data_IF_421311917449
#
_entry.id   IF_421311917449
#
_cell.length_a   1.000
_cell.length_b   1.000
_cell.length_c   1.000
_cell.angle_alpha   90.00
_cell.angle_beta   90.00
_cell.angle_gamma   90.00
#
_symmetry.space_group_name_H-M   'P 1'
#
loop_
_entity.id
_entity.type
_entity.pdbx_description
1 polymer ?
#
# COMPACT_ATOMS: atom_id res chain seq x y z
N UNK A 1 49.92 46.12 -55.44
CA UNK A 1 48.51 45.14 -55.63
C UNK A 1 47.97 44.21 -55.27
N UNK A 2 49.23 42.83 -55.55
CA UNK A 2 48.78 41.67 -54.45
C UNK A 2 48.79 41.71 -52.88
N UNK A 3 49.34 42.73 -52.35
CA UNK A 3 49.00 43.14 -50.86
C UNK A 3 47.40 43.29 -50.96
N UNK A 4 46.73 44.15 -51.30
CA UNK A 4 45.82 44.57 -51.15
C UNK A 4 44.77 43.79 -51.29
N UNK A 5 45.30 42.62 -52.49
CA UNK A 5 43.95 41.74 -52.57
C UNK A 5 44.17 40.56 -51.70
N UNK A 6 45.35 40.43 -50.90
CA UNK A 6 45.17 39.28 -50.26
C UNK A 6 45.01 39.90 -48.68
N UNK A 7 45.10 40.78 -48.35
CA UNK A 7 44.71 42.18 -47.14
C UNK A 7 42.96 41.47 -47.33
N UNK A 8 42.11 42.11 -48.29
CA UNK A 8 40.86 41.87 -48.56
C UNK A 8 40.52 40.95 -48.32
N UNK A 9 41.04 39.64 -49.28
CA UNK A 9 40.73 38.32 -48.67
C UNK A 9 40.85 38.11 -47.50
N UNK A 10 41.71 37.75 -46.76
CA UNK A 10 41.94 37.50 -45.09
C UNK A 10 41.03 38.32 -44.67
N UNK A 11 40.19 39.27 -44.77
CA UNK A 11 39.45 40.54 -43.76
C UNK A 11 37.88 39.50 -44.24
N UNK A 12 37.36 38.81 -45.42
CA UNK A 12 36.32 37.89 -45.79
C UNK A 12 36.33 36.91 -44.74
N UNK A 13 37.51 36.17 -45.43
CA UNK A 13 37.67 35.06 -43.97
C UNK A 13 37.16 35.34 -42.74
N UNK A 14 37.70 36.68 -42.26
CA UNK A 14 37.92 36.84 -40.82
C UNK A 14 36.07 37.33 -40.58
N UNK A 15 35.45 38.39 -41.36
CA UNK A 15 34.09 37.94 -41.56
C UNK A 15 33.57 37.35 -41.37
N UNK A 16 33.74 36.24 -42.57
CA UNK A 16 32.58 34.71 -42.20
C UNK A 16 32.87 34.39 -41.41
N UNK A 17 34.53 33.70 -40.84
CA UNK A 17 34.23 33.18 -39.18
C UNK A 17 33.53 33.74 -38.33
N UNK A 18 34.05 35.27 -38.25
CA UNK A 18 33.45 35.66 -36.92
C UNK A 18 31.74 35.55 -36.93
N UNK A 19 31.19 35.95 -37.86
CA UNK A 19 29.31 35.61 -38.37
C UNK A 19 29.41 34.31 -38.05
N UNK A 20 29.78 33.11 -38.33
CA UNK A 20 29.36 31.58 -37.88
C UNK A 20 29.93 31.60 -36.84
N UNK A 21 30.84 32.04 -35.77
CA UNK A 21 31.20 31.61 -34.37
C UNK A 21 29.92 32.37 -34.14
N UNK A 22 29.43 33.77 -34.37
CA UNK A 22 28.24 34.44 -33.42
C UNK A 22 27.02 33.83 -33.72
N UNK A 23 26.99 32.95 -34.61
CA UNK A 23 25.37 32.53 -34.95
C UNK A 23 25.67 30.80 -33.91
N UNK A 24 26.75 30.47 -34.06
CA UNK A 24 26.66 29.08 -32.61
C UNK A 24 27.04 29.70 -31.29
N UNK A 25 27.32 30.78 -31.13
CA UNK A 25 26.87 31.22 -29.99
C UNK A 25 25.64 31.45 -29.45
N UNK A 26 25.01 32.29 -30.53
CA UNK A 26 23.55 32.82 -30.38
C UNK A 26 22.73 31.52 -29.83
N UNK A 27 23.55 30.44 -30.74
CA UNK A 27 22.72 29.09 -30.92
C UNK A 27 22.59 28.31 -29.65
N UNK A 28 24.08 28.30 -29.33
CA UNK A 28 24.65 27.70 -28.09
C UNK A 28 23.45 28.36 -26.66
N UNK A 29 23.32 29.56 -26.57
CA UNK A 29 22.47 30.84 -26.02
C UNK A 29 21.00 30.15 -26.01
N UNK A 30 20.75 29.98 -27.02
CA UNK A 30 19.13 29.76 -27.19
C UNK A 30 18.52 28.42 -26.70
N UNK A 31 19.67 27.38 -26.90
CA UNK A 31 19.60 26.16 -26.64
C UNK A 31 19.52 25.61 -24.71
N UNK A 32 20.61 26.68 -24.50
CA UNK A 32 20.39 26.70 -23.07
C UNK A 32 19.11 27.14 -22.27
N UNK A 33 19.27 28.42 -23.00
CA UNK A 33 17.59 29.07 -22.39
C UNK A 33 16.32 28.12 -22.41
N UNK A 34 16.43 27.52 -23.42
CA UNK A 34 15.33 26.66 -24.05
C UNK A 34 15.23 25.15 -22.93
N UNK A 35 16.40 24.71 -22.53
CA UNK A 35 16.52 23.82 -21.19
C UNK A 35 15.76 24.12 -20.71
N UNK A 36 16.91 25.09 -19.70
CA UNK A 36 16.53 25.64 -18.42
C UNK A 36 14.71 26.59 -18.62
N UNK A 37 14.42 26.16 -19.40
CA UNK A 37 12.74 26.89 -18.91
C UNK A 37 12.19 25.53 -19.50
N UNK A 38 12.34 24.44 -19.96
CA UNK A 38 12.11 23.31 -20.10
C UNK A 38 11.73 22.72 -18.58
N UNK A 39 13.48 22.57 -17.54
CA UNK A 39 13.48 22.11 -16.33
C UNK A 39 12.52 22.98 -15.24
N UNK A 40 12.55 24.55 -15.58
CA UNK A 40 11.71 25.19 -14.64
C UNK A 40 10.13 24.53 -15.30
N UNK A 41 9.52 24.32 -16.04
CA UNK A 41 8.38 23.95 -16.63
C UNK A 41 8.30 22.08 -16.01
N UNK A 42 9.05 21.82 -16.08
CA UNK A 42 9.15 20.48 -15.37
C UNK A 42 9.06 20.37 -14.07
N UNK A 43 9.80 20.80 -12.97
CA UNK A 43 9.51 21.13 -12.12
C UNK A 43 8.39 22.44 -11.40
N UNK A 44 7.81 22.95 -12.28
CA UNK A 44 6.53 23.44 -11.89
C UNK A 44 5.22 21.82 -11.91
N UNK A 45 5.46 21.27 -13.23
CA UNK A 45 4.04 20.29 -12.74
C UNK A 45 4.57 19.49 -11.67
N UNK A 46 5.86 18.81 -11.34
CA UNK A 46 5.99 18.36 -10.15
C UNK A 46 5.72 19.02 -8.72
N UNK A 47 6.08 20.17 -8.60
CA UNK A 47 5.10 20.81 -7.45
C UNK A 47 3.85 21.12 -7.57
N UNK A 48 3.22 20.90 -8.62
CA UNK A 48 1.68 21.10 -8.74
C UNK A 48 0.89 19.85 -8.22
N UNK A 49 1.99 18.87 -8.68
CA UNK A 49 1.41 17.11 -8.00
C UNK A 49 1.55 17.07 -6.48
N UNK A 50 2.91 17.50 -5.90
CA UNK A 50 3.15 17.60 -4.86
C UNK A 50 2.20 18.48 -3.98
N UNK A 51 1.37 19.02 -4.46
CA UNK A 51 0.43 20.17 -3.78
C UNK A 51 -1.00 19.31 -3.94
N UNK A 52 -1.18 18.62 -4.99
CA UNK A 52 -2.13 17.75 -5.05
C UNK A 52 -2.57 16.92 -4.16
N UNK A 53 -1.39 16.01 -3.74
CA UNK A 53 -1.35 14.58 -2.89
C UNK A 53 -1.87 14.39 -1.84
N UNK A 54 -1.50 15.78 -0.75
CA UNK A 54 -2.00 15.48 0.48
C UNK A 54 -3.32 15.91 0.57
N UNK A 55 -4.32 16.22 -0.06
CA UNK A 55 -5.78 16.50 0.18
C UNK A 55 -6.24 15.68 -1.22
N UNK A 56 -5.78 15.07 -2.34
CA UNK A 56 -6.39 14.14 -3.34
C UNK A 56 -7.55 15.15 -4.55
N UNK A 57 -7.52 16.82 -3.83
CA UNK A 57 -8.59 18.03 -4.54
C UNK A 57 -7.77 18.68 -5.05
N UNK A 58 -8.17 19.56 -5.88
CA UNK A 58 -7.61 20.33 -7.21
C UNK A 58 -7.39 21.44 -5.50
N UNK A 59 -6.39 21.46 -5.83
CA UNK A 59 -5.94 22.56 -4.99
C UNK A 59 -6.88 23.98 -5.51
N UNK A 60 -6.96 25.03 -5.09
CA UNK A 60 -7.57 26.03 -4.70
C UNK A 60 -6.94 27.58 -5.86
N UNK A 61 -5.72 27.01 -5.45
CA UNK A 61 -4.34 27.73 -6.18
C UNK A 61 -2.82 26.95 -5.85
N UNK A 62 -2.63 26.95 -7.03
CA UNK A 62 -0.86 26.50 -7.29
C UNK A 62 0.12 28.10 -7.09
N UNK A 63 -0.16 28.88 -6.69
CA UNK A 63 0.37 30.31 -6.55
C UNK A 63 2.02 30.14 -6.03
N UNK A 64 2.06 29.24 -4.74
CA UNK A 64 3.47 28.48 -4.38
C UNK A 64 4.44 28.02 -5.60
N UNK A 65 3.85 27.44 -6.61
CA UNK A 65 4.97 26.91 -7.38
C UNK A 65 5.46 27.76 -8.23
N UNK A 66 4.36 28.73 -9.03
CA UNK A 66 4.60 29.78 -9.69
C UNK A 66 5.30 31.11 -9.31
N UNK A 67 5.50 31.40 -8.20
CA UNK A 67 6.08 32.22 -7.14
C UNK A 67 7.52 32.10 -7.37
N UNK A 68 7.78 30.43 -7.06
CA UNK A 68 8.80 29.53 -6.33
C UNK A 68 9.98 29.55 -7.77
N UNK A 69 9.08 29.29 -9.28
CA UNK A 69 9.78 28.66 -9.84
C UNK A 69 9.69 29.59 -11.15
N UNK A 70 8.97 30.36 -11.21
CA UNK A 70 8.44 31.61 -12.05
C UNK A 70 8.11 30.68 -13.39
N UNK A 71 7.17 30.30 -12.88
CA UNK A 71 6.38 29.32 -14.20
C UNK A 71 4.77 29.88 -13.91
N UNK A 72 4.07 29.17 -14.93
CA UNK A 72 2.67 29.37 -14.55
C UNK A 72 1.83 27.77 -14.58
N UNK A 73 1.31 27.44 -13.49
CA UNK A 73 0.81 25.86 -13.44
C UNK A 73 -0.20 25.99 -13.58
N UNK A 74 -1.22 24.62 -14.23
CA UNK A 74 -2.46 24.62 -14.25
C UNK A 74 -2.39 22.84 -13.40
N UNK A 75 -3.30 22.65 -12.99
CA UNK A 75 -4.42 20.87 -12.32
C UNK A 75 -5.70 21.45 -13.08
N UNK A 76 -5.83 20.03 -13.84
CA UNK A 76 -7.58 20.04 -13.90
C UNK A 76 -7.85 18.49 -14.27
N UNK A 77 -9.20 17.79 -14.20
CA UNK A 77 -9.65 16.76 -13.94
C UNK A 77 -9.85 16.43 -15.78
N UNK A 78 -9.02 15.38 -16.19
CA UNK A 78 -9.56 15.33 -17.85
C UNK A 78 -11.23 14.05 -17.30
N UNK A 79 -12.45 15.29 -17.97
CA UNK A 79 -13.69 14.58 -18.50
C UNK A 79 -13.85 13.32 -18.83
N UNK A 80 -12.93 12.95 -19.15
CA UNK A 80 -13.47 12.00 -20.14
C UNK A 80 -12.88 10.51 -19.39
N UNK A 81 -11.56 10.82 -18.51
CA UNK A 81 -11.09 9.71 -18.46
C UNK A 81 -10.71 9.84 -16.62
N UNK A 82 -11.46 10.68 -15.81
CA UNK A 82 -10.91 11.02 -14.96
C UNK A 82 -9.29 11.20 -14.03
N UNK A 83 -8.90 11.37 -15.52
CA UNK A 83 -6.96 11.52 -14.87
C UNK A 83 -6.64 13.23 -14.13
N UNK A 84 -6.29 13.16 -13.98
CA UNK A 84 -5.59 14.70 -13.60
C UNK A 84 -4.23 14.97 -14.49
N UNK A 85 -4.45 16.04 -15.01
CA UNK A 85 -3.49 16.58 -16.36
C UNK A 85 -3.15 17.63 -15.42
N UNK A 86 -1.44 18.07 -15.04
CA UNK A 86 -0.64 18.74 -15.02
C UNK A 86 0.10 19.58 -16.15
N UNK A 87 0.00 20.86 -16.17
CA UNK A 87 0.63 21.18 -17.03
C UNK A 87 1.61 22.59 -16.05
N UNK A 88 2.76 23.05 -16.60
CA UNK A 88 3.62 24.06 -16.26
C UNK A 88 3.93 24.69 -17.76
N UNK A 89 3.80 25.94 -17.65
CA UNK A 89 4.59 27.00 -18.35
C UNK A 89 5.39 27.89 -18.35
N UNK A 90 6.69 27.97 -18.43
CA UNK A 90 7.91 28.82 -18.50
C UNK A 90 7.95 30.00 -19.35
N UNK A 91 8.87 30.92 -19.72
CA UNK A 91 8.76 31.98 -21.05
C UNK A 91 8.60 31.29 -22.42
N UNK A 92 9.67 30.45 -22.66
CA UNK A 92 9.37 29.65 -23.71
C UNK A 92 9.00 27.88 -24.15
N UNK A 93 8.89 27.19 -22.78
CA UNK A 93 8.66 25.74 -23.04
C UNK A 93 7.43 25.84 -22.10
N UNK A 94 6.75 24.70 -22.57
CA UNK A 94 5.36 24.23 -22.07
C UNK A 94 5.44 22.51 -21.90
N UNK A 95 5.20 22.09 -20.43
CA UNK A 95 5.21 20.65 -20.61
C UNK A 95 3.78 20.56 -20.06
N UNK A 96 3.59 19.35 -20.28
CA UNK A 96 1.94 18.97 -19.41
C UNK A 96 1.94 17.08 -19.25
N UNK A 97 1.67 16.73 -18.12
CA UNK A 97 1.91 15.32 -17.69
C UNK A 97 0.62 15.35 -17.74
N UNK A 98 0.04 13.76 -18.03
CA UNK A 98 -1.31 13.34 -17.72
C UNK A 98 -0.75 11.85 -16.37
N UNK A 99 -1.45 11.76 -15.15
CA UNK A 99 -1.59 10.90 -14.42
C UNK A 99 -2.89 10.23 -14.23
N UNK A 100 -2.51 8.90 -13.69
CA UNK A 100 -4.16 8.28 -12.67
C UNK A 100 -3.81 8.56 -11.52
N UNK A 101 -4.54 9.00 -10.61
CA UNK A 101 -4.55 8.53 -9.27
C UNK A 101 -4.49 7.16 -9.01
N UNK A 102 -3.35 6.63 -8.31
CA UNK A 102 -3.86 5.44 -7.76
C UNK A 102 -5.04 5.67 -6.58
N UNK A 103 -6.19 5.76 -7.17
CA UNK A 103 -7.40 5.14 -5.80
C UNK A 103 -6.84 3.96 -5.49
N UNK A 104 -7.10 3.53 -4.08
CA UNK A 104 -7.54 2.54 -3.28
C UNK A 104 -8.93 2.64 -3.30
N UNK A 105 -9.24 1.19 -4.45
CA UNK A 105 -11.14 0.84 -4.53
C UNK A 105 -10.77 -0.28 -3.42
N UNK A 106 -11.10 0.16 -2.23
CA UNK A 106 -11.28 -0.63 -1.10
C UNK A 106 -12.49 -1.74 -1.29
N UNK A 107 -12.18 -2.56 -1.54
CA UNK A 107 -13.30 -3.36 -0.85
C UNK A 107 -14.03 -3.66 -0.25
N UNK A 108 -15.09 -4.06 0.35
CA UNK A 108 -15.39 -4.15 1.93
C UNK A 108 -15.22 -5.88 2.43
N UNK A 109 -14.64 -5.66 3.91
CA UNK A 109 -14.18 -6.57 4.43
C UNK A 109 -12.95 -6.11 5.39
N UNK A 110 -13.42 -6.38 6.75
CA UNK A 110 -11.81 -6.22 7.90
C UNK A 110 -10.78 -7.12 7.57
N UNK A 111 -11.05 -8.39 6.62
CA UNK A 111 -9.67 -9.25 6.79
C UNK A 111 -10.10 -9.52 4.46
N UNK A 112 -9.18 -8.91 3.87
CA UNK A 112 -8.84 -9.42 2.74
C UNK A 112 -8.14 -10.35 2.45
N UNK A 113 -7.88 -11.41 1.06
CA UNK A 113 -6.94 -12.55 1.47
C UNK A 113 -7.19 -13.11 0.07
N UNK A 114 -5.72 -12.88 -0.91
CA UNK A 114 -6.21 -13.62 -2.04
C UNK A 114 -5.35 -15.38 -1.98
N UNK A 115 -5.16 -16.17 -0.79
CA UNK A 115 -4.88 -16.86 0.32
C UNK A 115 -5.72 -17.27 0.70
N UNK A 116 -5.73 -19.17 0.90
CA UNK A 116 -6.25 -19.62 2.01
C UNK A 116 -6.13 -19.54 3.17
N UNK A 117 -6.74 -19.16 4.35
CA UNK A 117 -6.85 -19.33 5.77
C UNK A 117 -7.43 -20.35 6.52
N UNK A 118 -6.73 -20.83 7.42
CA UNK A 118 -7.19 -21.88 8.37
C UNK A 118 -6.93 -21.18 9.93
N UNK A 119 -8.47 -21.58 10.37
CA UNK A 119 -8.58 -20.72 12.05
C UNK A 119 -8.57 -21.97 12.74
N UNK A 120 -7.98 -22.15 13.84
CA UNK A 120 -8.22 -23.37 14.60
C UNK A 120 -8.69 -22.85 16.26
N UNK A 121 -9.68 -21.67 16.02
CA UNK A 121 -10.05 -21.18 17.53
C UNK A 121 -11.22 -20.32 17.15
N UNK A 122 -11.50 -19.77 18.57
CA UNK A 122 -12.64 -18.93 17.95
C UNK A 122 -12.59 -17.92 17.45
N UNK A 123 -12.98 -17.57 16.45
CA UNK A 123 -13.02 -16.42 15.72
C UNK A 123 -14.39 -15.26 16.19
N UNK A 124 -13.99 -13.84 16.49
CA UNK A 124 -14.81 -12.52 17.05
C UNK A 124 -14.94 -11.67 16.11
N UNK A 125 -15.99 -11.22 15.52
CA UNK A 125 -15.76 -10.17 15.12
C UNK A 125 -16.98 -9.37 15.50
N UNK A 126 -15.64 -8.33 15.89
CA UNK A 126 -16.27 -7.14 16.82
C UNK A 126 -17.15 -5.70 15.88
N UNK A 127 -16.60 -5.53 15.33
CA UNK A 127 -17.13 -4.55 14.19
C UNK A 127 -16.81 -5.09 12.88
N UNK A 128 -17.74 -5.55 11.68
CA UNK A 128 -17.81 -5.69 10.08
C UNK A 128 -17.48 -4.52 9.45
N UNK A 129 -16.71 -4.23 8.38
CA UNK A 129 -17.11 -3.51 7.25
C UNK A 129 -19.00 -3.20 7.50
N UNK A 130 -19.35 -2.12 7.48
CA UNK A 130 -20.57 -1.72 6.82
C UNK A 130 -20.69 -2.24 5.57
N UNK A 131 -19.89 -1.85 4.49
CA UNK A 131 -20.38 -1.96 3.34
C UNK A 131 -21.17 -1.15 2.41
N UNK A 132 -22.20 -1.84 2.04
CA UNK A 132 -23.19 -1.54 1.48
C UNK A 132 -24.44 -0.97 2.38
N UNK A 133 -24.75 0.07 2.22
CA UNK A 133 -26.33 0.55 3.02
C UNK A 133 -27.52 0.54 1.75
N UNK A 134 -28.31 -0.19 2.53
CA UNK A 134 -29.82 -0.49 1.78
C UNK A 134 -30.82 0.05 2.79
N UNK A 135 -32.44 -0.42 2.58
CA UNK A 135 -33.39 0.95 2.83
C UNK A 135 -33.27 -0.41 4.41
N UNK A 136 -33.33 -1.37 4.38
CA UNK A 136 -33.40 -2.42 5.53
C UNK A 136 -32.06 -2.76 6.50
N UNK A 137 -30.76 -1.89 6.06
CA UNK A 137 -30.21 -1.92 6.86
C UNK A 137 -28.61 -2.08 6.11
N UNK A 138 -27.44 -2.72 6.49
CA UNK A 138 -26.01 -2.47 6.06
C UNK A 138 -25.80 -3.87 5.62
N UNK A 139 -25.31 -3.95 4.04
CA UNK A 139 -24.63 -5.75 3.70
C UNK A 139 -23.60 -5.77 4.05
N UNK A 140 -23.03 -5.81 5.53
CA UNK A 140 -21.59 -6.01 5.85
C UNK A 140 -20.97 -7.56 5.27
N UNK A 141 -19.55 -6.71 5.76
CA UNK A 141 -18.51 -7.72 4.79
C UNK A 141 -17.59 -8.00 6.35
N UNK A 142 -17.35 -9.22 6.54
CA UNK A 142 -16.32 -9.53 7.38
C UNK A 142 -14.97 -9.75 6.55
N UNK A 143 -15.25 -10.68 6.39
CA UNK A 143 -14.08 -11.53 5.27
C UNK A 143 -14.64 -11.23 3.76
N UNK A 144 -13.16 -11.29 2.97
CA UNK A 144 -13.52 -11.06 1.43
C UNK A 144 -12.14 -11.98 1.57
N UNK A 145 -12.70 -12.85 0.48
CA UNK A 145 -11.10 -14.00 0.50
C UNK A 145 -11.85 -14.69 -1.24
N UNK A 146 -10.05 -15.13 -1.73
CA UNK A 146 -10.63 -16.03 -3.02
C UNK A 146 -9.86 -17.41 -2.97
N UNK A 147 -9.43 -17.68 -2.32
CA UNK A 147 -8.80 -19.23 -2.02
C UNK A 147 -9.68 -19.75 -0.89
N UNK A 148 -9.22 -20.37 -0.26
CA UNK A 148 -10.18 -21.64 0.76
C UNK A 148 -10.29 -20.42 2.15
N UNK A 149 -11.54 -20.79 3.03
CA UNK A 149 -11.06 -20.68 4.26
C UNK A 149 -11.96 -22.18 5.35
N UNK A 150 -11.29 -21.95 6.59
CA UNK A 150 -11.53 -22.89 6.84
C UNK A 150 -11.46 -22.56 8.57
N UNK A 151 -12.42 -22.70 9.02
CA UNK A 151 -12.40 -22.36 10.81
C UNK A 151 -12.81 -23.56 11.42
N UNK A 152 -12.25 -24.16 12.27
CA UNK A 152 -12.26 -25.18 13.35
C UNK A 152 -12.62 -24.62 14.95
N UNK A 153 -14.08 -24.12 15.12
CA UNK A 153 -13.69 -23.60 16.71
C UNK A 153 -15.47 -23.20 16.57
N UNK A 154 -15.69 -21.80 17.39
CA UNK A 154 -16.21 -21.10 17.03
C UNK A 154 -16.34 -19.64 16.23
N UNK A 155 -17.22 -19.26 15.85
CA UNK A 155 -17.25 -17.81 14.88
C UNK A 155 -18.36 -17.39 15.25
N UNK A 156 -18.51 -15.73 15.78
CA UNK A 156 -19.47 -14.88 15.70
C UNK A 156 -18.87 -13.40 15.51
N UNK A 157 -20.16 -13.18 14.55
CA UNK A 157 -19.95 -11.91 13.90
C UNK A 157 -20.90 -10.60 14.94
N UNK A 158 -20.88 -10.08 15.43
CA UNK A 158 -21.79 -8.93 16.34
C UNK A 158 -22.45 -7.99 15.82
N UNK A 159 -21.80 -7.86 14.45
CA UNK A 159 -22.60 -6.68 13.35
C UNK A 159 -21.74 -5.46 14.21
N UNK A 160 -23.26 -4.19 13.64
CA UNK A 160 -22.47 -3.24 14.17
C UNK A 160 -23.29 -2.31 15.57
N UNK A 161 -23.99 -3.41 16.01
CA UNK A 161 -25.12 -2.67 16.89
C UNK A 161 -24.23 -3.04 18.58
N UNK A 162 -23.45 -3.85 18.43
CA UNK A 162 -22.96 -4.13 19.77
C UNK A 162 -21.04 -3.75 19.85
N UNK A 163 -20.42 -3.04 19.12
CA UNK A 163 -19.33 -2.86 18.73
C UNK A 163 -19.13 -1.68 18.98
N UNK A 164 -17.97 -0.78 18.72
CA UNK A 164 -17.27 0.11 18.40
C UNK A 164 -17.49 0.63 17.05
N UNK A 165 -17.76 2.03 16.73
CA UNK A 165 -18.01 2.46 15.09
C UNK A 165 -17.25 2.36 14.22
N UNK A 166 -17.41 1.82 12.92
CA UNK A 166 -16.55 1.31 11.97
C UNK A 166 -15.59 2.88 11.53
N UNK A 167 -16.18 4.04 11.98
CA UNK A 167 -15.57 5.25 11.64
C UNK A 167 -15.85 6.26 12.94
N UNK A 168 -15.34 7.38 12.93
CA UNK A 168 -15.60 8.36 13.84
C UNK A 168 -16.98 9.44 13.62
N UNK A 169 -17.02 8.88 12.15
CA UNK A 169 -18.11 10.10 11.77
C UNK A 169 -19.27 8.80 11.47
N UNK A 170 -19.45 7.81 11.84
CA UNK A 170 -20.54 6.78 11.85
C UNK A 170 -21.42 7.09 12.48
N UNK A 171 -22.76 7.50 12.04
CA UNK A 171 -23.99 7.91 12.23
C UNK A 171 -25.10 7.13 12.29
N UNK A 172 -25.02 5.61 12.08
CA UNK A 172 -26.14 5.34 11.47
C UNK A 172 -26.72 4.30 12.69
N UNK A 173 -28.30 4.67 13.15
CA UNK A 173 -28.84 3.52 13.72
C UNK A 173 -29.28 2.37 13.05
N UNK A 174 -28.93 1.91 11.53
CA UNK A 174 -29.24 0.97 10.89
C UNK A 174 -28.12 -0.21 11.03
N UNK A 175 -28.45 -1.76 11.51
CA UNK A 175 -27.96 -2.44 11.43
C UNK A 175 -27.18 -3.68 10.54
N UNK A 176 -26.32 -4.78 10.25
CA UNK A 176 -26.27 -5.88 9.51
C UNK A 176 -27.80 -6.13 9.59
N UNK A 177 -27.93 -6.36 7.64
CA UNK A 177 -28.65 -7.68 7.90
C UNK A 177 -28.53 -8.82 8.35
N UNK A 178 -29.50 -9.52 8.79
CA UNK A 178 -29.54 -10.43 9.44
C UNK A 178 -28.85 -11.84 8.37
N UNK A 179 -28.83 -12.04 7.13
CA UNK A 179 -27.98 -12.97 6.10
C UNK A 179 -26.24 -12.42 6.07
N UNK A 180 -26.27 -11.16 6.59
CA UNK A 180 -24.92 -10.56 6.90
C UNK A 180 -23.72 -10.95 8.43
N UNK A 181 -24.84 -11.99 9.05
CA UNK A 181 -24.34 -12.29 10.07
C UNK A 181 -23.92 -13.36 10.79
N UNK A 182 -22.85 -14.00 10.60
CA UNK A 182 -22.50 -15.29 10.68
C UNK A 182 -22.22 -16.04 12.04
N UNK A 183 -22.63 -16.53 12.41
CA UNK A 183 -22.76 -17.40 13.50
C UNK A 183 -22.51 -18.93 13.66
N UNK A 184 -21.71 -19.53 13.90
CA UNK A 184 -21.52 -21.20 13.60
C UNK A 184 -20.27 -21.59 15.41
N UNK A 185 -21.22 -22.48 15.61
CA UNK A 185 -20.56 -23.27 16.82
C UNK A 185 -20.23 -24.51 16.22
N UNK A 186 -18.67 -24.55 15.94
CA UNK A 186 -18.34 -26.00 15.60
C UNK A 186 -17.71 -25.68 14.31
N UNK A 187 -17.09 -27.01 13.53
CA UNK A 187 -16.42 -26.85 12.02
C UNK A 187 -17.01 -26.25 10.90
N UNK A 188 -16.75 -25.08 10.57
CA UNK A 188 -17.23 -24.48 9.13
C UNK A 188 -15.86 -24.66 8.34
N UNK A 189 -16.33 -24.54 6.78
CA UNK A 189 -15.36 -24.32 5.96
C UNK A 189 -16.40 -23.75 4.68
N UNK A 190 -15.54 -22.64 3.32
CA UNK A 190 -16.27 -22.33 2.48
C UNK A 190 -16.59 -23.35 1.17
N UNK A 191 -16.12 -24.91 1.96
CA UNK A 191 -16.64 -26.08 0.57
C UNK A 191 -17.45 -26.81 1.65
N UNK A 192 -17.84 -26.35 2.49
CA UNK A 192 -19.27 -26.84 3.54
C UNK A 192 -20.34 -27.03 2.64
N UNK A 193 -21.23 -28.21 2.70
CA UNK A 193 -22.55 -28.31 2.73
C UNK A 193 -23.44 -28.69 3.38
N UNK A 194 -24.98 -27.90 3.65
CA UNK A 194 -25.05 -26.73 3.72
C UNK A 194 -23.96 -25.88 4.28
N UNK A 195 -23.81 -24.50 3.31
CA UNK A 195 -23.05 -23.31 3.36
C UNK A 195 -23.24 -22.93 5.11
N UNK A 196 -22.08 -22.79 5.72
CA UNK A 196 -22.23 -22.16 7.00
C UNK A 196 -21.76 -21.18 7.46
N UNK A 197 -20.80 -20.47 6.38
CA UNK A 197 -21.16 -18.78 6.42
C UNK A 197 -22.09 -18.31 5.38
N UNK A 198 -22.95 -17.35 6.61
CA UNK A 198 -23.37 -16.24 5.78
C UNK A 198 -22.94 -15.09 4.70
N UNK A 199 -23.66 -14.31 4.53
CA UNK A 199 -23.20 -13.27 3.14
C UNK A 199 -22.03 -12.37 3.38
N UNK A 200 -21.56 -11.88 4.65
CA UNK A 200 -20.73 -11.18 5.38
C UNK A 200 -18.79 -11.59 5.29
N UNK A 201 -18.85 -13.10 4.52
CA UNK A 201 -17.55 -14.43 4.22
C UNK A 201 -18.36 -13.80 2.79
N UNK A 202 -17.40 -12.87 1.84
CA UNK A 202 -17.43 -13.15 0.02
C UNK A 202 -16.48 -13.51 -0.56
N UNK A 203 -16.58 -14.71 -0.82
CA UNK A 203 -15.71 -15.23 -1.88
C UNK A 203 -15.83 -14.67 -2.96
N UNK A 204 -14.36 -13.91 -3.75
CA UNK A 204 -14.52 -13.19 -4.87
C UNK A 204 -13.65 -13.12 -5.93
N UNK A 205 -13.61 -13.90 -6.79
CA UNK A 205 -12.25 -14.91 -7.87
C UNK A 205 -11.64 -13.01 -8.38
N UNK A 206 -12.04 -12.02 -8.30
CA UNK A 206 -11.22 -11.37 -8.64
C UNK A 206 -10.69 -10.27 -7.72
N UNK A 207 -10.58 -10.73 -6.62
CA UNK A 207 -10.03 -9.78 -5.21
C UNK A 207 -8.21 -10.01 -5.85
N UNK A 208 -7.59 -8.38 -5.87
CA UNK A 208 -6.52 -8.26 -6.19
C UNK A 208 -6.45 -7.46 -4.73
N UNK A 209 -5.68 -8.13 -3.61
CA UNK A 209 -5.58 -6.98 -2.18
C UNK A 209 -4.56 -5.92 -1.77
N UNK A 210 -3.93 -5.99 -2.97
CA UNK A 210 -3.04 -5.36 -3.22
C UNK A 210 -3.41 -3.83 -3.70
N UNK A 211 -3.99 -4.58 -4.61
CA UNK A 211 -4.32 -3.44 -5.97
C UNK A 211 -5.37 -2.45 -5.56
N UNK A 212 -6.34 -3.55 -4.97
CA UNK A 212 -7.54 -2.63 -3.97
C UNK A 212 -7.07 -2.09 -2.96
N UNK A 213 -5.82 -2.20 -2.46
CA UNK A 213 -5.80 -1.68 -0.90
C UNK A 213 -4.65 -0.31 -1.45
N UNK A 214 -3.43 -0.27 -2.24
CA UNK A 214 -2.52 0.64 -2.84
C UNK A 214 -3.17 1.51 -3.86
N UNK A 215 -4.18 0.84 -5.10
CA UNK A 215 -4.44 1.65 -6.39
C UNK A 215 -2.87 1.05 -7.09
N UNK A 216 -2.35 0.28 -6.92
CA UNK A 216 -0.81 -0.22 -7.73
C UNK A 216 -1.02 -1.31 -8.13
N UNK A 217 -1.16 -2.03 -9.59
CA UNK A 217 -0.51 -3.18 -9.70
C UNK A 217 -0.11 -3.94 -8.52
N UNK A 218 -0.11 -5.20 -8.59
CA UNK A 218 1.30 -5.76 -7.56
C UNK A 218 2.46 -5.95 -7.94
N UNK A 219 2.44 -6.51 -9.20
CA UNK A 219 4.24 -5.98 -10.18
C UNK A 219 4.54 -4.92 -9.80
N UNK A 220 4.01 -3.75 -9.43
CA UNK A 220 4.56 -2.21 -9.75
C UNK A 220 4.33 -1.65 -8.01
N UNK A 221 4.99 -2.89 -6.97
CA UNK A 221 4.80 -2.92 -5.53
C UNK A 221 6.08 -1.71 -5.41
N UNK A 222 7.13 -1.84 -5.69
CA UNK A 222 8.24 -0.64 -6.25
C UNK A 222 8.01 0.66 -5.72
N UNK A 223 6.57 1.01 -6.74
CA UNK A 223 6.55 2.79 -6.67
C UNK A 223 5.73 2.66 -5.15
N UNK A 224 5.07 1.87 -4.87
CA UNK A 224 4.68 2.13 -3.27
C UNK A 224 5.79 2.31 -2.10
N UNK A 225 6.85 1.06 -2.18
CA UNK A 225 7.78 0.86 -1.40
C UNK A 225 8.63 2.48 -1.51
N UNK A 226 8.29 2.92 -2.49
CA UNK A 226 9.53 4.10 -3.25
C UNK A 226 8.73 5.38 -2.95
N UNK A 227 7.75 5.53 -2.14
CA UNK A 227 6.65 6.61 -2.40
C UNK A 227 6.95 7.38 -1.26
N UNK A 228 8.16 7.38 -0.16
CA UNK A 228 8.77 7.59 0.71
C UNK A 228 7.35 7.48 2.14
N UNK A 229 6.37 7.38 2.18
CA UNK A 229 5.36 6.58 3.14
C UNK A 229 5.99 5.68 4.23
N UNK A 230 6.55 4.52 3.46
CA UNK A 230 7.14 3.53 4.11
C UNK A 230 8.47 3.76 4.76
N UNK A 231 8.93 3.45 5.92
CA UNK A 231 10.17 3.17 6.64
C UNK A 231 10.13 1.88 6.06
N UNK A 232 11.62 1.54 5.46
CA UNK A 232 12.37 0.32 5.19
C UNK A 232 12.78 -0.58 6.33
N UNK A 233 12.45 -1.83 6.63
CA UNK A 233 13.48 -2.47 7.53
C UNK A 233 13.82 -3.55 6.67
N UNK A 234 15.39 -3.79 6.62
CA UNK A 234 15.93 -4.85 6.14
C UNK A 234 16.45 -5.53 7.11
N UNK A 235 16.12 -6.83 6.93
CA UNK A 235 16.66 -8.00 8.47
C UNK A 235 17.90 -8.20 7.87
N UNK A 236 19.13 -8.12 8.92
CA UNK A 236 20.55 -8.29 8.84
C UNK A 236 20.88 -9.76 8.61
N UNK A 237 20.35 -10.52 8.95
CA UNK A 237 20.25 -11.62 8.21
C UNK A 237 20.15 -12.50 7.44
N UNK A 238 21.18 -12.11 6.22
CA UNK A 238 21.32 -13.00 5.19
C UNK A 238 21.63 -14.59 5.14
N UNK A 239 19.98 -15.43 4.60
CA UNK A 239 20.25 -16.60 4.35
C UNK A 239 21.65 -17.10 3.21
N UNK A 240 21.64 -18.15 2.56
CA UNK A 240 22.54 -18.75 1.98
C UNK A 240 22.17 -18.74 0.32
N UNK A 241 20.75 -18.60 0.95
CA UNK A 241 19.67 -18.26 -0.40
C UNK A 241 19.41 -16.73 -0.90
N UNK A 242 20.25 -15.91 -0.11
CA UNK A 242 19.82 -14.56 -0.37
C UNK A 242 18.38 -13.87 0.42
N UNK A 243 17.83 -14.82 1.27
CA UNK A 243 16.22 -14.34 2.09
C UNK A 243 17.17 -13.05 3.37
N UNK A 244 16.51 -12.56 3.50
CA UNK A 244 16.37 -11.90 4.67
C UNK A 244 15.24 -12.54 5.51
N UNK A 245 16.18 -12.99 6.67
CA UNK A 245 15.27 -13.19 8.52
C UNK A 245 16.08 -12.83 9.30
N UNK A 246 15.41 -12.75 10.45
CA UNK A 246 15.22 -12.31 11.63
C UNK A 246 14.48 -13.45 12.87
N UNK A 247 15.15 -13.62 13.56
CA UNK A 247 14.16 -14.46 14.55
C UNK A 247 13.17 -13.84 15.27
N UNK A 248 13.50 -12.69 15.45
CA UNK A 248 12.68 -11.61 16.10
C UNK A 248 12.89 -9.88 16.03
N UNK A 249 12.03 -9.79 15.20
CA UNK A 249 12.19 -8.27 14.61
C UNK A 249 11.35 -7.06 15.63
N UNK A 250 11.06 -7.41 16.62
CA UNK A 250 10.09 -6.63 17.58
C UNK A 250 10.44 -5.45 17.39
N UNK A 251 12.21 -5.15 17.75
CA UNK A 251 12.92 -4.48 18.48
C UNK A 251 13.01 -3.31 17.34
N UNK A 252 13.50 -3.88 16.20
CA UNK A 252 13.55 -3.12 14.90
C UNK A 252 11.87 -2.14 14.88
N UNK A 253 11.25 -3.18 14.77
CA UNK A 253 9.37 -2.57 14.78
C UNK A 253 9.38 -1.19 15.35
N UNK A 254 9.55 -1.31 17.20
CA UNK A 254 9.86 -0.82 18.47
C UNK A 254 10.67 0.60 18.01
N UNK A 255 11.51 0.51 17.56
CA UNK A 255 12.98 1.24 17.01
C UNK A 255 12.31 2.63 16.21
N UNK A 256 11.70 1.72 15.18
CA UNK A 256 10.93 2.68 14.21
C UNK A 256 9.64 3.68 14.67
N UNK A 257 8.99 2.70 15.32
CA UNK A 257 7.80 3.38 16.03
C UNK A 257 8.29 4.33 16.96
N UNK A 258 9.50 4.65 17.66
CA UNK A 258 9.57 5.38 18.59
C UNK A 258 10.52 6.88 18.12
N UNK A 259 10.70 6.54 16.70
CA UNK A 259 10.93 7.66 15.66
C UNK A 259 10.04 8.41 15.25
N UNK A 260 8.62 7.88 15.48
CA UNK A 260 7.16 8.21 14.89
C UNK A 260 7.55 8.11 13.04
N UNK A 261 7.77 6.85 13.20
CA UNK A 261 7.97 6.07 11.45
C UNK A 261 6.41 4.94 11.59
N UNK A 262 5.41 5.66 11.26
CA UNK A 262 4.25 4.59 11.57
C UNK A 262 3.89 3.73 10.58
N UNK A 263 4.41 3.54 9.63
CA UNK A 263 4.28 2.44 8.53
C UNK A 263 5.54 2.15 7.96
N UNK A 264 5.60 0.89 8.28
CA UNK A 264 6.68 0.10 7.92
C UNK A 264 6.57 -1.38 7.20
N UNK A 265 7.74 -0.99 6.15
CA UNK A 265 7.77 -2.14 5.24
C UNK A 265 9.22 -3.01 5.80
N UNK A 266 8.59 -4.01 6.30
CA UNK A 266 9.73 -5.12 6.60
C UNK A 266 10.03 -6.02 5.25
N UNK A 267 11.24 -6.25 5.20
CA UNK A 267 11.84 -7.22 3.57
C UNK A 267 12.14 -8.47 4.67
N UNK A 268 11.59 -9.96 4.19
CA UNK A 268 11.75 -10.69 4.27
C UNK A 268 11.02 -11.26 5.24
N UNK A 269 11.52 -12.94 6.25
CA UNK A 269 10.77 -13.25 7.18
C UNK A 269 11.57 -12.61 8.95
N UNK A 270 10.20 -13.02 9.35
CA UNK A 270 9.89 -12.20 11.21
C UNK A 270 9.34 -13.13 11.68
N UNK A 271 9.68 -12.99 12.99
CA UNK A 271 8.69 -13.36 13.97
C UNK A 271 8.63 -12.03 15.06
N UNK A 272 7.30 -11.46 15.50
CA UNK A 272 6.81 -10.94 17.02
C UNK A 272 6.79 -11.48 17.96
N UNK A 273 7.80 -11.43 18.48
CA UNK A 273 7.69 -12.17 20.38
C UNK A 273 6.65 -11.82 21.30
N UNK A 274 6.27 -11.88 21.85
CA UNK A 274 5.54 -11.46 23.03
C UNK A 274 6.08 -10.13 23.97
N UNK A 275 7.38 -10.68 23.66
CA UNK A 275 8.44 -9.38 24.72
C UNK A 275 8.21 -7.88 24.23
N UNK A 276 7.77 -7.57 22.98
CA UNK A 276 7.69 -6.12 22.02
C UNK A 276 6.02 -6.28 21.92
N UNK A 277 4.56 -7.22 22.17
CA UNK A 277 3.54 -6.90 21.68
C UNK A 277 3.25 -5.52 22.60
N UNK A 278 3.59 -5.33 24.12
CA UNK A 278 3.05 -4.43 24.71
C UNK A 278 2.91 -2.76 24.34
N UNK A 279 4.33 -3.06 24.23
CA UNK A 279 4.68 -1.42 24.16
C UNK A 279 4.62 -1.19 22.16
N UNK A 280 4.33 -2.19 21.39
CA UNK A 280 4.04 -1.67 20.15
C UNK A 280 2.63 -1.37 20.17
N UNK A 281 1.64 -2.03 21.18
CA UNK A 281 0.41 -1.52 20.91
C UNK A 281 0.16 -0.56 21.81
N UNK A 282 1.27 0.00 22.84
CA UNK A 282 1.12 1.52 23.36
C UNK A 282 1.02 2.45 22.27
N UNK A 283 2.41 2.41 21.65
CA UNK A 283 3.04 2.91 20.45
C UNK A 283 1.78 3.13 19.31
N UNK A 284 1.17 2.12 18.76
CA UNK A 284 0.15 2.13 17.93
C UNK A 284 -1.46 2.65 18.68
N UNK A 285 -1.83 2.87 19.71
CA UNK A 285 -2.75 3.47 20.43
C UNK A 285 -2.53 4.85 20.34
N UNK A 286 -1.24 5.35 20.91
CA UNK A 286 -1.58 6.75 21.12
C UNK A 286 -0.87 7.23 19.31
N UNK A 287 -1.12 6.62 18.16
CA UNK A 287 -0.89 7.13 17.20
C UNK A 287 -2.31 7.22 16.23
N UNK A 288 -2.35 7.47 15.15
CA UNK A 288 -3.96 7.08 14.23
C UNK A 288 -3.36 5.97 13.30
N UNK A 289 -2.73 5.37 14.23
CA UNK A 289 -2.94 3.39 14.00
C UNK A 289 -1.65 3.56 13.02
N UNK A 290 -0.43 1.99 12.79
CA UNK A 290 0.23 1.76 12.44
C UNK A 290 0.51 0.38 10.86
N UNK A 291 0.92 1.24 10.41
CA UNK A 291 0.61 -0.24 9.02
C UNK A 291 2.25 -1.10 9.21
N UNK A 292 1.95 -2.38 9.66
CA UNK A 292 3.05 -3.24 9.26
C UNK A 292 3.29 -3.88 8.08
N UNK A 293 3.86 -3.98 6.59
CA UNK A 293 3.63 -4.97 5.62
C UNK A 293 4.74 -4.86 5.77
N UNK A 294 4.94 -6.55 5.28
CA UNK A 294 5.53 -7.61 5.74
C UNK A 294 5.90 -8.42 4.26
N UNK A 295 6.93 -8.41 3.51
CA UNK A 295 7.14 -8.54 2.32
C UNK A 295 8.62 -9.63 1.89
N UNK A 296 8.04 -10.50 1.19
CA UNK A 296 8.95 -11.91 0.74
C UNK A 296 9.30 -12.38 1.71
N UNK A 297 8.53 -13.16 2.69
CA UNK A 297 9.12 -13.71 3.57
C UNK A 297 7.94 -14.67 4.67
N UNK A 298 8.22 -15.46 5.49
CA UNK A 298 6.90 -15.95 6.35
C UNK A 298 7.08 -14.76 7.61
N UNK A 299 5.86 -14.82 8.19
CA UNK A 299 5.69 -13.70 9.42
C UNK A 299 4.69 -14.82 10.41
N UNK A 300 4.89 -14.13 11.48
CA UNK A 300 4.75 -15.10 12.67
C UNK A 300 4.23 -13.51 13.76
N UNK A 301 3.41 -13.42 14.52
CA UNK A 301 2.91 -13.14 15.92
C UNK A 301 2.52 -14.19 16.93
N UNK A 302 3.61 -14.03 18.26
CA UNK A 302 3.48 -14.88 19.18
C UNK A 302 3.35 -13.98 20.62
N UNK A 303 1.53 -14.45 21.56
CA UNK A 303 1.62 -13.67 22.52
C UNK A 303 0.07 -13.15 22.21
N UNK A 304 0.14 -11.88 22.86
CA UNK A 304 -1.47 -11.28 23.52
C UNK A 304 -0.98 -9.62 22.93
N UNK A 305 -1.74 -9.36 22.06
CA UNK A 305 -1.93 -8.38 21.59
C UNK A 305 -3.20 -7.78 21.02
N UNK A 306 -3.83 -6.02 21.23
CA UNK A 306 -4.88 -5.45 20.99
C UNK A 306 -3.78 -4.20 19.70
N UNK A 307 -3.75 -4.37 18.36
CA UNK A 307 -3.15 -3.61 17.72
C UNK A 307 -3.81 -2.67 17.03
N UNK A 308 -3.81 -1.01 16.71
CA UNK A 308 -4.71 -0.04 16.13
C UNK A 308 -3.75 0.15 14.80
N UNK A 309 -4.06 -0.79 13.99
CA UNK A 309 -3.54 -0.91 12.93
C UNK A 309 -3.76 -1.73 11.61
N UNK A 310 -3.02 -1.73 10.20
CA UNK A 310 -3.12 -2.49 9.46
C UNK A 310 -1.90 -3.59 9.45
N UNK A 311 -2.33 -4.39 9.47
CA UNK A 311 -1.26 -5.71 8.81
C UNK A 311 -1.44 -5.73 7.29
N UNK A 312 -0.26 -6.43 6.69
CA UNK A 312 -0.43 -6.45 5.40
C UNK A 312 0.57 -7.00 4.90
N UNK A 313 0.53 -8.69 4.59
CA UNK A 313 1.51 -9.74 4.00
C UNK A 313 1.51 -9.86 3.06
N UNK A 314 2.67 -9.51 2.48
CA UNK A 314 2.36 -9.56 0.81
C UNK A 314 4.00 -10.32 0.35
N UNK A 315 3.54 -11.44 -0.20
CA UNK A 315 4.50 -12.33 -1.24
C UNK A 315 4.09 -12.17 -2.64
N UNK A 316 5.03 -11.97 -3.38
CA UNK A 316 4.81 -12.32 -4.79
C UNK A 316 5.93 -13.43 -5.24
N UNK A 317 6.99 -13.83 -5.08
CA UNK A 317 8.00 -14.99 -5.53
C UNK A 317 8.05 -15.82 -4.62
N UNK A 318 7.76 -15.51 -3.37
CA UNK A 318 8.21 -16.18 -2.11
C UNK A 318 7.79 -17.58 -1.77
N UNK A 319 8.57 -18.46 -1.46
CA UNK A 319 8.30 -19.50 -1.57
C UNK A 319 8.47 -20.16 0.19
N UNK A 320 7.39 -20.45 1.16
CA UNK A 320 7.49 -21.19 2.36
C UNK A 320 8.36 -22.29 2.51
N UNK A 321 8.91 -22.52 3.49
CA UNK A 321 9.21 -23.94 3.54
C UNK A 321 9.46 -24.53 5.61
N UNK A 322 9.67 -25.67 5.85
CA UNK A 322 9.83 -25.93 7.12
C UNK A 322 11.01 -25.73 7.13
N UNK A 323 12.01 -25.77 7.15
CA UNK A 323 13.54 -25.48 7.34
C UNK A 323 13.43 -23.99 7.93
N UNK A 324 12.95 -22.64 7.32
CA UNK A 324 12.44 -21.77 7.35
C UNK A 324 11.79 -21.60 8.71
N UNK A 325 10.47 -21.92 8.97
CA UNK A 325 9.88 -22.16 10.11
C UNK A 325 10.80 -22.28 11.39
N UNK A 326 11.64 -23.34 11.08
CA UNK A 326 12.73 -24.14 12.55
C UNK A 326 13.47 -23.05 12.67
N UNK A 327 14.12 -22.54 11.64
CA UNK A 327 15.14 -21.47 11.46
C UNK A 327 14.65 -20.41 12.36
N UNK A 328 13.66 -19.82 12.51
CA UNK A 328 12.63 -19.32 13.14
C UNK A 328 11.89 -19.34 14.66
N UNK A 329 12.12 -20.36 14.97
CA UNK A 329 12.08 -21.31 16.10
C UNK A 329 10.22 -21.48 16.13
N UNK A 330 9.53 -21.53 15.03
CA UNK A 330 8.09 -22.07 14.53
C UNK A 330 7.59 -23.00 14.52
N UNK A 331 8.26 -23.78 14.06
CA UNK A 331 8.46 -24.99 13.43
C UNK A 331 7.28 -26.35 14.11
N UNK A 332 8.09 -25.91 15.66
CA UNK A 332 7.58 -27.32 16.52
C UNK A 332 5.68 -26.55 16.64
N UNK A 333 5.98 -25.07 16.75
CA UNK A 333 4.73 -24.91 17.08
C UNK A 333 3.73 -25.39 16.04
N UNK A 334 4.13 -24.99 14.39
CA UNK A 334 2.63 -25.23 13.52
C UNK A 334 2.76 -26.65 13.46
N UNK A 335 3.72 -27.42 13.43
CA UNK A 335 3.64 -28.95 13.86
C UNK A 335 2.94 -29.70 14.81
N UNK A 336 2.92 -29.12 15.96
CA UNK A 336 1.60 -29.26 16.73
C UNK A 336 0.28 -29.50 16.76
N UNK A 337 -0.11 -27.75 15.76
CA UNK A 337 -1.20 -27.87 15.45
C UNK A 337 -1.70 -27.86 14.17
N UNK A 338 -0.73 -27.46 12.82
CA UNK A 338 -0.66 -27.69 11.79
C UNK A 338 -0.30 -28.43 10.94
N UNK A 339 0.03 -29.91 11.35
CA UNK A 339 0.98 -30.83 10.88
C UNK A 339 1.33 -31.09 9.09
N UNK A 340 0.21 -31.01 8.91
CA UNK A 340 -0.05 -30.78 7.41
C UNK A 340 0.46 -29.51 6.30
N UNK A 341 0.21 -28.50 7.17
CA UNK A 341 0.33 -27.40 6.30
C UNK A 341 1.52 -26.69 6.80
N UNK A 342 2.50 -26.88 7.19
CA UNK A 342 3.90 -26.74 7.40
C UNK A 342 4.43 -26.28 6.46
N UNK A 343 4.77 -26.82 5.27
CA UNK A 343 5.44 -26.51 3.74
C UNK A 343 4.74 -24.99 2.89
N UNK A 344 3.11 -24.58 3.50
CA UNK A 344 2.78 -23.84 2.91
C UNK A 344 2.22 -22.61 3.30
N UNK A 345 2.38 -22.91 4.72
CA UNK A 345 2.40 -21.27 5.67
C UNK A 345 3.40 -20.29 5.77
N UNK A 346 2.85 -19.01 4.94
CA UNK A 346 3.01 -18.38 4.65
C UNK A 346 3.45 -17.53 6.30
N UNK A 347 2.08 -17.12 6.95
CA UNK A 347 1.53 -16.46 8.03
C UNK A 347 1.22 -17.79 9.07
N UNK A 348 1.56 -17.43 10.08
CA UNK A 348 1.20 -17.84 11.49
C UNK A 348 1.40 -17.05 12.68
N UNK A 349 -0.05 -16.99 12.92
CA UNK A 349 -0.19 -16.40 14.67
C UNK A 349 -0.40 -17.19 15.25
N UNK A 350 0.33 -16.71 16.71
CA UNK A 350 0.06 -18.40 17.74
C UNK A 350 -0.05 -17.12 19.35
N UNK A 351 -1.69 -17.32 19.84
CA UNK A 351 -2.29 -15.91 20.62
C UNK A 351 -3.30 -15.36 20.06
N UNK A 352 -3.61 -14.71 21.10
CA UNK A 352 -5.06 -14.02 21.78
C UNK A 352 -4.80 -12.60 20.79
N UNK A 353 -5.38 -12.41 19.91
CA UNK A 353 -5.18 -10.91 18.84
C UNK A 353 -6.41 -10.22 18.66
N UNK A 354 -6.00 -8.83 18.73
CA UNK A 354 -6.84 -8.21 18.48
C UNK A 354 -6.41 -7.04 16.96
N UNK A 355 -6.86 -7.15 16.12
CA UNK A 355 -6.52 -5.61 15.04
C UNK A 355 -7.31 -5.15 14.83
N UNK A 356 -7.01 -3.76 15.13
CA UNK A 356 -8.16 -2.74 15.08
C UNK A 356 -7.69 -1.68 13.61
N UNK A 357 -8.72 -2.31 12.78
CA UNK A 357 -8.40 -1.60 10.99
C UNK A 357 -8.46 -2.84 10.28
N UNK A 358 -7.66 -3.34 9.62
CA UNK A 358 -7.81 -4.51 9.18
C UNK A 358 -6.29 -5.63 8.77
N UNK A 359 -6.61 -6.52 8.40
CA UNK A 359 -5.59 -7.79 7.95
C UNK A 359 -5.91 -8.15 6.58
N UNK A 360 -4.85 -7.83 5.74
CA UNK A 360 -4.63 -8.17 4.32
C UNK A 360 -3.29 -8.93 3.78
N UNK A 361 -3.90 -10.30 3.58
CA UNK A 361 -2.74 -11.21 2.60
C UNK A 361 -2.95 -11.76 1.36
N UNK A 362 -1.75 -10.51 0.90
CA UNK A 362 -1.54 -11.12 -0.71
C UNK A 362 -0.36 -12.21 -1.15
N UNK A 363 -1.08 -13.31 -1.65
CA UNK A 363 0.07 -14.32 -1.92
C UNK A 363 -0.40 -14.61 -3.98
N UNK A 364 0.80 -14.63 -4.49
CA UNK A 364 0.55 -15.38 -5.66
C UNK A 364 0.64 -16.97 -6.05
N UNK A 365 0.70 -17.08 -5.24
CA UNK A 365 0.65 -19.06 -4.51
C UNK A 365 -0.67 -19.03 -4.15
N UNK A 366 -2.05 -19.50 -4.53
CA UNK A 366 -3.05 -19.80 -4.01
C UNK A 366 -3.37 -20.70 -2.85
N UNK A 367 -2.29 -21.70 -2.82
CA UNK A 367 -1.65 -22.77 -2.26
C UNK A 367 -1.80 -22.12 -0.27
N UNK A 368 -0.45 -20.81 -0.67
CA UNK A 368 -0.26 -20.39 0.69
C UNK A 368 -1.43 -20.30 1.49
N UNK A 369 -1.00 -20.23 2.17
CA UNK A 369 -1.69 -20.79 3.61
C UNK A 369 -1.36 -19.44 5.10
N UNK A 370 -2.50 -18.58 5.32
CA UNK A 370 -2.39 -17.92 6.58
C UNK A 370 -3.04 -18.38 7.87
N UNK A 371 -2.16 -19.23 8.96
CA UNK A 371 -2.75 -20.06 10.29
C UNK A 371 -2.91 -19.46 10.92
N UNK A 372 -3.79 -19.79 11.78
CA UNK A 372 -4.35 -18.47 13.15
C UNK A 372 -4.84 -19.89 14.18
N UNK A 373 -3.85 -19.20 15.06
CA UNK A 373 -4.33 -20.69 16.36
C UNK A 373 -4.71 -19.47 17.58
N UNK A 374 -5.37 -19.84 18.48
CA UNK A 374 -6.09 -19.08 19.61
C UNK A 374 -6.99 -18.42 18.66
N UNK A 375 -7.49 -17.24 20.21
CA UNK A 375 -8.45 -16.73 20.43
C UNK A 375 -8.03 -15.47 19.34
N UNK A 376 -8.62 -15.15 18.15
CA UNK A 376 -8.91 -14.21 16.72
C UNK A 376 -10.05 -13.39 17.04
N UNK A 377 -9.49 -11.63 16.96
CA UNK A 377 -10.71 -10.71 17.22
C UNK A 377 -10.33 -9.85 16.25
N UNK A 378 -11.29 -9.55 15.39
CA UNK A 378 -10.96 -8.13 13.98
C UNK A 378 -12.37 -6.89 14.54
N UNK A 379 -11.85 -5.75 14.47
CA UNK A 379 -12.70 -4.70 14.47
C UNK A 379 -12.24 -3.91 13.06
N UNK A 380 -13.52 -4.15 12.18
CA UNK A 380 -12.93 -2.84 11.24
C UNK A 380 -12.91 -1.73 11.65
N UNK A 381 -12.05 -0.57 10.95
CA UNK A 381 -11.54 0.65 11.46
C UNK A 381 -11.47 1.77 9.99
N UNK A 382 -12.05 1.78 9.61
CA UNK A 382 -12.43 2.75 8.28
C UNK A 382 -11.36 3.82 8.28
N UNK A 383 -11.28 4.81 9.43
CA UNK A 383 -10.26 5.86 9.42
C UNK A 383 -8.80 5.33 9.36
N UNK A 384 -8.30 4.27 10.42
CA UNK A 384 -7.06 3.38 10.63
C UNK A 384 -6.73 3.06 8.56
N UNK A 385 -7.75 2.37 8.24
CA UNK A 385 -7.08 1.43 7.06
C UNK A 385 -7.59 2.86 6.30
N UNK A 386 -8.33 3.98 6.02
CA UNK A 386 -7.84 4.76 4.95
C UNK A 386 -6.45 5.44 4.93
N UNK A 387 -6.36 5.72 6.43
CA UNK A 387 -4.94 6.58 6.57
C UNK A 387 -3.97 5.68 6.22
N UNK A 388 -3.85 4.74 6.48
CA UNK A 388 -3.16 3.90 6.31
C UNK A 388 -2.89 3.58 4.19
N UNK A 389 -4.21 3.35 3.40
CA UNK A 389 -3.99 3.36 1.78
C UNK A 389 -4.17 4.54 1.80
N UNK A 390 -4.76 5.80 1.95
CA UNK A 390 -4.31 7.34 1.26
C UNK A 390 -2.70 7.61 1.17
N UNK A 391 -2.17 7.58 2.85
CA UNK A 391 -0.76 7.99 2.62
C UNK A 391 0.17 7.16 1.80
N UNK A 392 -0.28 5.81 1.41
CA UNK A 392 0.51 5.06 0.57
C UNK A 392 -0.02 5.48 -1.22
N UNK A 393 -1.27 6.08 -1.55
CA UNK A 393 -1.61 6.40 -2.66
C UNK A 393 -0.23 6.94 -3.66
N UNK A 394 0.24 6.26 -4.51
CA UNK A 394 1.05 6.48 -5.80
C UNK A 394 0.17 7.24 -6.45
N UNK A 395 0.84 7.91 -7.88
CA UNK A 395 0.39 8.15 -8.86
C UNK A 395 0.92 7.55 -9.95
N UNK A 396 0.41 7.15 -10.95
CA UNK A 396 0.77 6.38 -12.15
C UNK A 396 1.11 7.17 -13.11
N UNK A 397 2.15 7.38 -13.58
CA UNK A 397 1.94 7.88 -15.06
C UNK A 397 1.79 7.23 -16.29
N UNK A 398 0.65 7.95 -16.87
CA UNK A 398 0.46 7.12 -18.00
C UNK A 398 1.11 6.60 -19.10
N UNK A 399 1.61 5.86 -19.80
CA UNK A 399 2.49 5.31 -20.96
C UNK A 399 1.63 6.52 -22.08
N UNK A 400 2.47 7.64 -22.62
CA UNK A 400 2.74 8.67 -23.37
C UNK A 400 2.21 9.71 -22.94
N UNK A 401 2.01 9.94 -21.61
CA UNK A 401 1.37 10.72 -21.06
C UNK A 401 2.45 12.62 -21.18
N UNK A 402 3.32 12.12 -21.95
CA UNK A 402 4.45 13.35 -21.85
C UNK A 402 4.49 14.38 -23.06
N UNK A 403 4.15 15.57 -23.16
CA UNK A 403 3.45 16.11 -24.36
C UNK A 403 4.66 17.46 -23.91
N UNK A 404 5.39 17.10 -24.57
CA UNK A 404 6.25 19.13 -24.90
C UNK A 404 6.06 19.67 -26.25
N UNK A 405 5.54 21.38 -25.68
CA UNK A 405 5.36 21.71 -26.65
C UNK A 405 5.95 23.28 -26.82
#
# INVERSE_FOLDING_TARGET
MITSILLSLALMLFVGMYKTTFYEIKRAQNEIESRKSFWLAEGGVECAIAQYFPSQKLPASIQVCDDTLSVTTKLWLDGTSNDVIASAKSENQSVSRRFALATSELKSGAIQTSASIKIKSSLVINTPDPGIEVDEGWECAAFRFKGHLSVKGSLINYGLSDGPAPNEEFMSHKKCLQEHLTTVAGDCSSSSEPKCFANDFVQDDQLSVFEDFFGVPRHQHDVVRANGMFREINLETQTAEGLWERKDCGEEILQQLRQNNLHLWINGSCVISDDYLADIKALSEASDGITLLVHEGIFAMQGAASIKGVLFHFNQDFEPSIEQWQRLGMGDSIAAHFPEDQAVAAYYQDGSFMITGGAFFDYSNAEHLALFRDSLSFQYNHDVITHSSSSASSYLWKKGAWRDF
#
